data_IF_803672202782
#
_entry.id   IF_803672202782
#
_cell.length_a   1.000
_cell.length_b   1.000
_cell.length_c   1.000
_cell.angle_alpha   90.00
_cell.angle_beta   90.00
_cell.angle_gamma   90.00
#
_symmetry.space_group_name_H-M   'P 1'
#
loop_
_entity.id
_entity.type
_entity.pdbx_description
1 polymer ?
#
# COMPACT_ATOMS: atom_id res chain seq x y z
N UNK A 1 15.86 14.74 29.63
CA UNK A 1 15.97 15.43 28.10
C UNK A 1 14.83 14.55 27.72
N UNK A 2 13.47 14.61 27.69
CA UNK A 2 12.37 14.24 26.93
C UNK A 2 12.41 14.43 25.54
N UNK A 3 13.02 13.25 24.59
CA UNK A 3 12.98 13.10 23.38
C UNK A 3 11.48 13.57 22.75
N UNK A 4 11.49 14.57 21.37
CA UNK A 4 9.77 15.03 20.84
C UNK A 4 9.74 13.39 20.36
N UNK A 5 8.45 12.90 20.29
CA UNK A 5 7.65 12.60 19.69
C UNK A 5 8.33 11.88 18.29
N UNK A 6 8.66 10.44 17.71
CA UNK A 6 9.09 10.31 16.46
C UNK A 6 7.68 9.61 16.02
N UNK A 7 7.44 10.45 14.59
CA UNK A 7 6.09 9.54 13.92
C UNK A 7 6.77 8.90 12.46
N UNK A 8 6.66 7.89 12.10
CA UNK A 8 6.90 6.86 10.57
C UNK A 8 5.42 6.69 10.01
N UNK A 9 5.42 6.69 8.84
CA UNK A 9 4.69 6.84 7.63
C UNK A 9 5.25 5.51 6.74
N UNK A 10 4.33 4.23 6.76
CA UNK A 10 4.80 3.11 6.26
C UNK A 10 4.48 3.00 4.74
N UNK A 11 5.41 3.70 3.11
CA UNK A 11 4.74 3.87 2.29
C UNK A 11 5.34 2.56 1.65
N UNK A 12 4.47 2.21 0.35
CA UNK A 12 4.27 0.79 -0.39
C UNK A 12 3.94 1.02 -1.94
N UNK A 13 4.94 0.94 -2.66
CA UNK A 13 4.68 1.74 -4.26
C UNK A 13 4.55 0.51 -5.80
N UNK A 14 4.59 0.62 -6.61
CA UNK A 14 3.61 -0.04 -7.26
C UNK A 14 2.86 -1.29 -7.67
N UNK A 15 2.34 -1.70 -6.22
CA UNK A 15 0.43 -2.13 -6.44
C UNK A 15 1.34 -3.59 -6.78
N UNK A 16 2.12 -4.67 -6.03
CA UNK A 16 2.52 -5.83 -5.78
C UNK A 16 1.66 -6.89 -5.24
N UNK A 17 1.62 -8.32 -5.53
CA UNK A 17 0.94 -8.74 -4.72
C UNK A 17 1.31 -9.27 -3.51
N UNK A 18 2.85 -8.98 -3.28
CA UNK A 18 3.62 -9.56 -1.89
C UNK A 18 2.62 -8.37 -0.60
N UNK A 19 2.24 -7.23 -1.45
CA UNK A 19 1.55 -6.16 -0.40
C UNK A 19 0.02 -6.82 0.22
N UNK A 20 -0.63 -7.44 -0.74
CA UNK A 20 -2.12 -8.08 -0.59
C UNK A 20 -1.40 -9.27 0.55
N UNK A 21 -0.43 -9.83 0.32
CA UNK A 21 -0.30 -11.02 0.83
C UNK A 21 0.67 -11.36 2.31
N UNK A 22 1.19 -10.76 2.31
CA UNK A 22 2.51 -10.44 3.26
C UNK A 22 2.47 -9.08 3.99
N UNK A 23 2.71 -7.78 3.32
CA UNK A 23 2.89 -6.75 4.03
C UNK A 23 1.32 -6.40 4.64
N UNK A 24 0.48 -5.98 4.00
CA UNK A 24 -0.77 -5.61 4.56
C UNK A 24 -1.52 -6.96 5.67
N UNK A 25 -1.62 -7.78 5.76
CA UNK A 25 -1.58 -8.66 7.05
C UNK A 25 -0.38 -8.41 8.45
N UNK A 26 0.96 -8.30 7.77
CA UNK A 26 1.58 -8.29 8.88
C UNK A 26 1.52 -6.70 9.81
N UNK A 27 1.54 -5.78 8.61
CA UNK A 27 1.06 -4.53 9.56
C UNK A 27 -0.64 -4.42 10.36
N UNK A 28 -1.13 -5.41 9.95
CA UNK A 28 -2.74 -5.76 10.52
C UNK A 28 -2.22 -6.05 12.19
N UNK A 29 -1.45 -7.35 11.99
CA UNK A 29 -0.68 -7.82 13.12
C UNK A 29 -0.10 -7.31 14.25
N UNK A 30 0.60 -6.31 13.83
CA UNK A 30 1.64 -5.11 14.17
C UNK A 30 0.73 -4.08 15.05
N UNK A 31 -0.76 -4.31 14.70
CA UNK A 31 -1.48 -2.99 14.99
C UNK A 31 -1.09 -1.60 14.29
N UNK A 32 -0.64 -2.05 13.08
CA UNK A 32 -0.39 -0.52 12.02
C UNK A 32 -0.83 -0.59 10.82
N UNK A 33 -1.15 0.83 10.01
CA UNK A 33 -1.72 1.34 9.34
C UNK A 33 -0.86 1.83 7.81
N UNK A 34 -0.83 1.49 6.59
CA UNK A 34 -0.15 2.09 5.79
C UNK A 34 -0.61 2.66 4.66
N UNK A 35 0.46 3.08 3.58
CA UNK A 35 -0.50 3.85 2.37
C UNK A 35 0.53 3.18 1.39
N UNK A 36 -0.45 2.90 0.35
CA UNK A 36 -0.30 1.87 -0.89
C UNK A 36 -0.06 2.59 -1.99
N UNK A 37 0.53 3.07 -2.78
CA UNK A 37 0.59 3.87 -4.07
C UNK A 37 0.12 2.74 -4.90
N UNK A 38 -0.56 2.94 -5.80
CA UNK A 38 -0.99 1.92 -6.84
C UNK A 38 -1.14 2.38 -8.20
N UNK A 39 -0.93 1.49 -9.27
CA UNK A 39 -0.99 2.17 -10.67
C UNK A 39 -2.06 1.24 -11.27
N UNK A 40 -2.78 1.74 -11.97
CA UNK A 40 -3.93 0.74 -12.60
C UNK A 40 -3.50 -0.39 -13.57
N UNK A 41 -2.44 -0.14 -13.84
CA UNK A 41 -2.04 -1.18 -15.25
C UNK A 41 -1.14 -2.16 -14.52
N UNK A 42 -1.06 -2.09 -13.18
CA UNK A 42 -0.34 -3.61 -12.31
C UNK A 42 -1.24 -4.67 -12.88
N UNK A 43 -0.90 -5.69 -13.19
CA UNK A 43 -0.99 -6.88 -12.87
C UNK A 43 -1.90 -7.59 -11.37
N UNK A 44 -1.20 -6.92 -10.32
CA UNK A 44 -1.91 -7.61 -8.84
C UNK A 44 -3.00 -6.50 -8.86
N UNK A 45 -3.27 -5.50 -9.59
CA UNK A 45 -4.34 -4.71 -9.05
C UNK A 45 -5.15 -4.73 -10.15
N UNK A 46 -4.92 -4.88 -11.48
CA UNK A 46 -6.31 -5.27 -12.26
C UNK A 46 -7.17 -6.13 -12.07
N UNK A 47 -6.16 -7.61 -11.84
CA UNK A 47 -6.58 -9.11 -11.52
C UNK A 47 -7.15 -9.00 -9.97
N UNK A 48 -6.91 -8.59 -9.10
CA UNK A 48 -7.61 -8.33 -7.24
C UNK A 48 -7.81 -7.08 -6.73
N UNK A 49 -8.66 -6.07 -8.00
CA UNK A 49 -9.37 -5.31 -7.63
C UNK A 49 -10.00 -4.97 -6.08
N UNK A 50 -10.38 -6.29 -5.91
CA UNK A 50 -11.81 -6.32 -4.80
C UNK A 50 -10.99 -6.77 -3.77
N UNK A 51 -10.04 -6.82 -3.53
CA UNK A 51 -8.96 -7.48 -2.34
C UNK A 51 -8.41 -6.01 -2.06
N UNK A 52 -7.92 -5.30 -3.47
CA UNK A 52 -7.31 -3.85 -3.26
C UNK A 52 -7.85 -2.69 -2.33
N UNK A 53 -9.37 -2.83 -2.97
CA UNK A 53 -10.87 -2.20 -2.35
C UNK A 53 -10.78 -2.63 -1.06
N UNK A 54 -10.77 -3.78 -0.95
CA UNK A 54 -11.08 -4.47 0.77
C UNK A 54 -9.74 -3.82 1.60
N UNK A 55 -8.19 -3.42 1.20
CA UNK A 55 -7.25 -3.16 2.11
C UNK A 55 -7.65 -1.80 2.85
N UNK A 56 -8.20 -1.04 1.68
CA UNK A 56 -8.49 0.54 1.92
C UNK A 56 -9.84 0.21 2.87
N UNK A 57 -10.94 -0.55 2.92
CA UNK A 57 -12.29 -0.69 3.46
C UNK A 57 -11.37 -1.34 5.30
N UNK A 58 -10.05 -1.89 5.57
CA UNK A 58 -9.50 -2.28 6.66
C UNK A 58 -8.45 -1.11 7.07
N UNK A 59 -8.76 -0.15 6.92
CA UNK A 59 -7.93 1.71 7.48
C UNK A 59 -6.85 1.53 6.68
N UNK A 60 -6.62 0.59 5.59
CA UNK A 60 -4.75 1.05 4.56
C UNK A 60 -5.76 2.44 3.91
N UNK A 61 -4.57 3.14 3.51
CA UNK A 61 -4.81 4.20 2.35
C UNK A 61 -4.28 3.54 1.21
N UNK A 62 -4.97 3.99 0.21
CA UNK A 62 -5.11 3.83 -1.48
C UNK A 62 -4.67 5.28 -2.08
N UNK A 63 -2.87 5.45 -2.49
CA UNK A 63 -2.68 6.65 -3.16
C UNK A 63 -2.74 6.66 -4.51
N UNK A 64 -2.86 7.04 -5.79
CA UNK A 64 -2.36 7.19 -6.85
C UNK A 64 -0.70 6.90 -7.04
N UNK A 65 -0.65 5.84 -7.96
CA UNK A 65 0.90 5.99 -8.54
C UNK A 65 0.75 6.06 -9.77
N UNK A 66 0.44 6.54 -10.82
CA UNK A 66 -0.23 6.62 -12.05
C UNK A 66 -0.99 5.49 -12.75
N UNK A 67 -1.22 5.97 -14.02
CA UNK A 67 -2.28 4.75 -14.85
C UNK A 67 -1.07 3.72 -14.95
N UNK A 68 -0.12 4.24 -15.76
CA UNK A 68 0.55 3.29 -16.22
C UNK A 68 2.09 2.70 -15.88
N UNK A 69 2.15 3.81 -14.83
CA UNK A 69 3.35 3.86 -14.25
C UNK A 69 4.58 4.05 -15.78
N UNK A 70 4.80 5.26 -16.13
CA UNK A 70 5.67 5.35 -17.17
C UNK A 70 7.13 5.12 -16.72
N UNK A 71 7.85 4.25 -17.13
CA UNK A 71 9.33 4.79 -17.02
C UNK A 71 9.98 5.26 -17.96
N UNK A 72 10.75 6.43 -17.60
CA UNK A 72 11.85 7.62 -18.51
C UNK A 72 12.64 6.70 -19.35
N UNK A 73 12.46 6.77 -21.08
CA UNK A 73 13.66 6.09 -21.51
C UNK A 73 14.91 6.81 -21.09
#
# INVERSE_FOLDING_TARGET
MSHAPVLVSLTFDDSVDSHLDLAAPLLEQLGVRGTFFVYLGSHSFTHRNRQWRRLALRGHELGNHTIFHPARA
#
